data_IF_705140995921
#
_entry.id   IF_705140995921
#
_cell.length_a   1.000
_cell.length_b   1.000
_cell.length_c   1.000
_cell.angle_alpha   90.00
_cell.angle_beta   90.00
_cell.angle_gamma   90.00
#
_symmetry.space_group_name_H-M   'P 1'
#
loop_
_entity.id
_entity.type
_entity.pdbx_description
1 polymer ?
#
# COMPACT_ATOMS: atom_id res chain seq x y z
N UNK A 1 21.80 0.03 -3.81
CA UNK A 1 22.37 -0.93 -3.19
C UNK A 1 20.86 -1.09 -2.17
N UNK A 2 19.90 -1.27 -2.83
CA UNK A 2 18.96 -1.61 -2.07
C UNK A 2 17.77 -2.34 -2.89
N UNK A 3 18.60 -3.54 -3.78
CA UNK A 3 17.16 -4.67 -4.36
C UNK A 3 17.30 -5.63 -4.05
N UNK A 4 18.03 -6.37 -2.37
CA UNK A 4 18.51 -7.22 -2.39
C UNK A 4 17.09 -7.69 -0.93
N UNK A 5 16.61 -6.28 -0.41
CA UNK A 5 15.60 -6.43 0.48
C UNK A 5 14.30 -6.84 0.34
N UNK A 6 13.88 -6.34 -1.12
CA UNK A 6 12.53 -7.25 -1.31
C UNK A 6 12.37 -8.56 -2.08
N UNK A 7 13.65 -9.12 -2.38
CA UNK A 7 13.30 -10.37 -3.17
C UNK A 7 13.57 -11.34 -2.03
N UNK A 8 14.08 -10.91 -0.85
CA UNK A 8 14.59 -11.97 0.55
C UNK A 8 12.74 -12.08 0.85
N UNK A 9 12.17 -11.14 1.28
CA UNK A 9 10.92 -10.73 2.16
C UNK A 9 9.82 -11.67 1.60
N UNK A 10 9.20 -11.76 0.26
CA UNK A 10 8.01 -12.59 0.02
C UNK A 10 8.83 -14.44 -0.56
N UNK A 11 9.86 -14.36 -1.31
CA UNK A 11 10.05 -15.69 -2.08
C UNK A 11 11.14 -16.15 -0.67
N UNK A 12 12.09 -15.64 0.27
CA UNK A 12 12.67 -16.37 1.66
C UNK A 12 11.82 -16.90 2.25
N UNK A 13 10.94 -16.13 2.56
CA UNK A 13 9.64 -16.52 3.50
C UNK A 13 9.30 -17.99 3.34
N UNK A 14 8.62 -18.14 2.43
CA UNK A 14 7.75 -19.22 2.07
C UNK A 14 8.87 -20.63 1.74
N UNK A 15 10.08 -20.60 1.53
CA UNK A 15 10.89 -21.30 1.56
C UNK A 15 11.84 -21.67 2.76
N UNK A 16 11.96 -20.87 3.21
CA UNK A 16 13.13 -20.68 4.32
C UNK A 16 12.35 -21.38 5.65
N UNK A 17 10.77 -21.03 5.65
CA UNK A 17 9.97 -21.40 6.80
C UNK A 17 10.40 -23.26 6.70
N UNK A 18 10.24 -23.71 5.50
CA UNK A 18 10.42 -25.06 5.49
C UNK A 18 11.74 -25.54 5.79
N UNK A 19 12.90 -24.79 5.66
CA UNK A 19 14.11 -25.43 6.02
C UNK A 19 14.29 -24.89 7.81
N UNK A 20 13.79 -24.14 7.86
CA UNK A 20 14.24 -23.47 9.29
C UNK A 20 12.79 -24.24 10.33
N UNK A 21 11.61 -24.34 10.08
CA UNK A 21 10.96 -25.21 11.04
C UNK A 21 11.37 -26.77 10.90
N UNK A 22 12.80 -27.41 10.13
CA UNK A 22 13.17 -28.41 10.49
C UNK A 22 14.23 -28.10 11.86
N UNK A 23 13.18 -28.34 12.95
CA UNK A 23 14.07 -28.65 14.54
C UNK A 23 15.57 -29.02 14.73
N UNK A 24 16.36 -27.27 14.95
CA UNK A 24 17.67 -26.85 14.71
C UNK A 24 17.82 -27.28 16.48
N UNK A 25 18.36 -27.86 16.55
CA UNK A 25 19.44 -28.56 17.68
C UNK A 25 20.43 -27.50 17.86
N UNK A 26 19.90 -26.71 17.81
CA UNK A 26 21.59 -25.59 18.42
C UNK A 26 20.95 -24.93 19.76
N UNK A 27 22.32 -24.19 20.18
CA UNK A 27 22.05 -23.49 21.70
C UNK A 27 21.02 -22.46 22.25
N UNK A 28 20.50 -23.17 23.21
CA UNK A 28 19.09 -22.34 23.58
C UNK A 28 19.81 -20.93 24.30
N UNK A 29 20.60 -20.77 24.03
CA UNK A 29 21.30 -19.11 25.25
C UNK A 29 22.20 -18.47 23.71
N UNK A 30 21.34 -17.75 22.76
CA UNK A 30 22.15 -16.83 21.92
C UNK A 30 22.26 -15.46 22.75
N UNK A 31 22.89 -14.89 22.19
CA UNK A 31 23.09 -13.27 23.16
C UNK A 31 22.15 -12.28 21.95
N UNK A 32 21.04 -12.63 22.69
CA UNK A 32 19.82 -11.40 21.72
C UNK A 32 19.28 -11.22 23.49
N UNK A 33 18.97 -9.53 23.08
CA UNK A 33 18.02 -9.49 24.28
C UNK A 33 17.03 -8.95 23.32
N UNK A 34 15.45 -8.86 24.23
CA UNK A 34 14.25 -8.60 23.41
C UNK A 34 13.53 -7.35 24.71
N UNK A 35 13.00 -6.36 23.84
CA UNK A 35 12.37 -5.68 24.45
C UNK A 35 10.81 -5.64 24.00
N UNK A 36 9.39 -5.23 24.44
CA UNK A 36 8.41 -5.78 23.84
C UNK A 36 7.13 -4.70 24.32
N UNK A 37 6.17 -4.01 23.65
CA UNK A 37 5.52 -2.79 23.84
C UNK A 37 4.07 -3.51 23.15
N UNK A 38 2.82 -2.94 22.90
CA UNK A 38 1.73 -3.04 22.62
C UNK A 38 1.16 -1.33 22.50
N UNK A 39 0.81 -1.39 21.16
CA UNK A 39 0.76 -0.41 20.25
C UNK A 39 -0.45 -0.43 19.73
N UNK A 40 -2.27 -0.24 19.37
CA UNK A 40 -2.94 0.25 18.63
C UNK A 40 -3.02 -1.37 18.08
N UNK A 41 -3.19 -2.43 18.50
CA UNK A 41 -3.27 -3.45 17.73
C UNK A 41 -1.99 -4.22 16.95
N UNK A 42 -0.68 -3.89 17.41
CA UNK A 42 0.44 -4.65 17.39
C UNK A 42 0.92 -4.75 18.60
N UNK A 43 2.05 -5.96 18.71
CA UNK A 43 3.28 -6.34 19.42
C UNK A 43 4.41 -5.47 18.52
N UNK A 44 4.75 -4.92 19.13
CA UNK A 44 6.08 -4.37 18.88
C UNK A 44 7.56 -5.05 19.55
N UNK A 45 8.06 -5.44 19.10
CA UNK A 45 9.26 -5.78 19.40
C UNK A 45 10.87 -5.44 18.93
N UNK A 46 11.65 -5.00 19.67
CA UNK A 46 12.59 -4.48 19.36
C UNK A 46 13.80 -5.38 19.73
N UNK A 47 15.08 -6.21 18.98
CA UNK A 47 16.13 -7.12 19.41
C UNK A 47 17.04 -6.40 19.52
N UNK A 48 18.16 -6.33 20.37
CA UNK A 48 19.29 -6.58 20.62
C UNK A 48 20.47 -7.26 20.08
N UNK A 49 20.70 -7.48 19.22
CA UNK A 49 22.23 -8.75 19.44
C UNK A 49 23.50 -8.43 20.00
N UNK A 50 24.18 -9.05 21.20
CA UNK A 50 25.44 -8.74 21.44
C UNK A 50 26.46 -8.31 20.81
N UNK A 51 26.47 -8.89 19.51
CA UNK A 51 27.47 -8.80 18.48
C UNK A 51 26.74 -8.33 17.26
N UNK A 52 27.49 -7.36 16.36
CA UNK A 52 26.68 -6.76 14.83
C UNK A 52 27.03 -8.39 14.34
N UNK A 53 26.09 -8.99 13.58
CA UNK A 53 26.35 -10.36 12.54
C UNK A 53 25.76 -9.55 10.99
N UNK A 54 26.61 -9.02 10.10
CA UNK A 54 25.72 -9.12 8.93
C UNK A 54 25.10 -9.88 8.05
N UNK A 55 23.94 -8.87 7.53
CA UNK A 55 22.82 -10.16 7.06
C UNK A 55 22.01 -10.66 7.61
N UNK A 56 22.11 -10.63 8.57
CA UNK A 56 21.16 -11.06 9.80
C UNK A 56 19.89 -11.17 10.13
N UNK A 57 18.94 -11.74 9.68
CA UNK A 57 17.59 -12.36 9.77
C UNK A 57 16.83 -12.72 11.35
N UNK A 58 16.24 -11.78 11.49
CA UNK A 58 15.19 -12.91 12.84
C UNK A 58 14.10 -13.70 12.34
N UNK A 59 13.92 -14.31 12.93
CA UNK A 59 12.81 -15.60 12.46
C UNK A 59 11.89 -15.23 13.65
N UNK A 60 10.66 -15.18 13.72
CA UNK A 60 9.89 -14.71 14.91
C UNK A 60 8.75 -15.78 15.01
N UNK A 61 8.73 -17.01 16.18
CA UNK A 61 7.60 -17.67 16.09
C UNK A 61 7.01 -17.69 17.67
N UNK A 62 5.66 -17.68 17.75
CA UNK A 62 4.92 -17.11 18.86
C UNK A 62 4.37 -19.01 19.27
N UNK A 63 4.10 -19.06 20.73
CA UNK A 63 4.23 -20.30 21.14
C UNK A 63 3.68 -20.11 22.33
N UNK A 64 2.59 -21.16 23.01
CA UNK A 64 2.08 -21.33 24.24
C UNK A 64 2.96 -21.74 25.35
N UNK A 65 2.81 -21.43 26.43
CA UNK A 65 3.64 -21.56 27.63
C UNK A 65 3.96 -23.25 27.73
N UNK A 66 3.28 -24.34 26.71
CA UNK A 66 3.76 -25.62 26.86
C UNK A 66 4.32 -25.71 25.44
N UNK A 67 4.69 -24.82 24.70
CA UNK A 67 5.68 -25.29 23.85
C UNK A 67 4.92 -25.53 22.40
N UNK A 68 3.60 -25.18 22.15
CA UNK A 68 2.55 -25.34 21.38
C UNK A 68 2.44 -24.02 20.53
N UNK A 69 2.80 -24.00 19.33
CA UNK A 69 2.86 -23.11 18.14
C UNK A 69 1.48 -22.36 18.09
N UNK A 70 1.58 -21.33 18.24
CA UNK A 70 0.31 -19.95 17.88
C UNK A 70 0.07 -20.20 16.30
N UNK A 71 -0.98 -20.61 15.67
CA UNK A 71 -1.41 -20.44 14.32
C UNK A 71 -0.92 -18.83 13.77
N UNK A 72 -0.62 -18.86 12.54
CA UNK A 72 -1.09 -17.36 11.68
C UNK A 72 -1.70 -17.05 10.86
N UNK A 73 -2.40 -15.82 10.49
CA UNK A 73 -3.04 -15.09 9.57
C UNK A 73 -2.63 -14.91 8.75
N UNK A 74 -2.73 -14.93 6.71
CA UNK A 74 -2.52 -13.88 6.32
C UNK A 74 -1.27 -14.49 5.90
N UNK A 75 -0.57 -13.36 5.57
CA UNK A 75 1.09 -13.35 4.86
C UNK A 75 1.57 -14.16 6.20
N UNK A 76 1.56 -14.38 7.59
CA UNK A 76 2.09 -15.00 8.84
C UNK A 76 2.45 -16.10 8.78
N UNK A 77 1.78 -16.59 8.09
CA UNK A 77 1.53 -18.67 8.29
C UNK A 77 3.15 -19.12 7.45
N UNK A 78 3.61 -19.88 8.04
CA UNK A 78 4.54 -20.72 7.39
C UNK A 78 3.90 -21.89 6.60
N UNK A 79 4.44 -22.97 6.09
CA UNK A 79 3.91 -24.19 5.69
C UNK A 79 2.89 -24.87 6.31
N UNK A 80 3.20 -24.87 7.52
CA UNK A 80 1.93 -25.75 8.84
C UNK A 80 1.11 -24.77 9.17
N UNK A 81 0.72 -23.38 8.72
CA UNK A 81 0.19 -22.44 9.47
C UNK A 81 0.65 -22.04 10.58
N UNK A 82 1.62 -22.20 10.91
CA UNK A 82 2.22 -21.51 12.07
C UNK A 82 2.91 -20.21 11.98
N UNK A 83 2.50 -19.48 13.12
CA UNK A 83 3.21 -17.82 13.03
C UNK A 83 4.34 -18.26 12.70
N UNK A 84 4.89 -17.27 11.46
CA UNK A 84 6.09 -17.09 11.47
C UNK A 84 6.47 -15.66 10.72
N UNK A 85 6.74 -14.48 11.72
CA UNK A 85 7.40 -13.47 10.82
C UNK A 85 9.04 -13.18 10.68
N UNK A 86 9.47 -13.04 9.47
CA UNK A 86 10.74 -12.11 9.39
C UNK A 86 11.26 -11.60 8.80
N UNK A 87 12.23 -10.80 9.71
CA UNK A 87 13.03 -8.98 10.24
C UNK A 87 13.91 -9.42 9.79
N UNK A 88 14.89 -8.40 9.11
CA UNK A 88 16.08 -8.00 8.76
C UNK A 88 16.90 -7.36 9.73
N UNK A 89 17.82 -7.71 10.27
CA UNK A 89 18.71 -7.01 11.34
C UNK A 89 19.37 -5.38 10.13
N UNK A 90 19.25 -4.32 11.18
CA UNK A 90 20.04 -3.36 11.02
C UNK A 90 21.45 -3.35 11.81
N UNK A 91 22.59 -3.23 11.20
CA UNK A 91 23.49 -3.60 12.72
C UNK A 91 23.18 -4.49 13.31
N UNK A 92 22.87 -4.32 14.96
CA UNK A 92 22.41 -5.22 15.73
C UNK A 92 20.94 -5.15 16.16
N UNK A 93 20.26 -4.09 15.89
CA UNK A 93 18.92 -3.70 15.54
C UNK A 93 17.93 -4.40 14.85
N UNK A 94 17.21 -4.82 15.46
CA UNK A 94 15.96 -5.19 14.47
C UNK A 94 14.31 -5.11 15.29
N UNK A 95 13.93 -3.82 14.60
CA UNK A 95 12.70 -3.42 15.29
C UNK A 95 11.27 -4.36 14.12
N UNK A 96 10.60 -5.48 15.06
CA UNK A 96 9.77 -5.95 13.99
C UNK A 96 8.09 -5.42 14.85
N UNK A 97 7.00 -4.56 14.00
CA UNK A 97 5.87 -5.11 14.30
C UNK A 97 4.92 -5.74 13.90
N UNK A 98 4.47 -6.53 14.85
CA UNK A 98 3.87 -7.98 14.65
C UNK A 98 2.23 -7.07 15.13
N UNK A 99 1.42 -7.56 13.83
CA UNK A 99 -0.28 -6.87 14.44
C UNK A 99 -0.53 -8.62 14.93
N UNK A 100 -1.62 -8.15 16.33
CA UNK A 100 -2.12 -8.83 17.17
C UNK A 100 -3.37 -10.02 16.39
N UNK A 101 -3.67 -9.52 15.20
CA UNK A 101 -4.86 -10.25 14.68
C UNK A 101 -3.97 -11.09 13.67
N UNK A 102 -2.64 -11.07 13.35
CA UNK A 102 -1.82 -11.90 12.63
C UNK A 102 -1.51 -13.37 13.77
N UNK A 103 -1.47 -12.93 14.73
CA UNK A 103 -1.47 -14.59 15.62
C UNK A 103 -2.80 -14.41 15.71
N UNK A 104 -2.67 -16.37 15.82
CA UNK A 104 -4.25 -16.97 16.42
C UNK A 104 -4.55 -17.47 17.82
N UNK A 105 -4.43 -17.09 18.99
CA UNK A 105 -4.98 -17.45 20.53
C UNK A 105 -6.06 -16.93 20.90
N UNK A 106 -6.21 -17.88 22.01
CA UNK A 106 -7.46 -18.00 22.77
C UNK A 106 -7.89 -17.01 23.92
N UNK A 107 -6.73 -16.62 24.46
CA UNK A 107 -7.11 -15.69 25.81
C UNK A 107 -5.88 -15.15 25.90
N UNK A 108 -6.14 -13.53 26.32
CA UNK A 108 -5.45 -12.68 27.03
C UNK A 108 -3.94 -13.80 27.73
N UNK A 109 -2.87 -13.50 28.12
CA UNK A 109 -1.85 -13.57 28.93
C UNK A 109 -0.62 -13.81 28.60
N UNK A 110 -0.05 -14.89 28.85
CA UNK A 110 1.33 -15.01 29.23
C UNK A 110 1.81 -16.11 27.76
N UNK A 111 2.75 -15.75 27.23
CA UNK A 111 2.81 -16.90 25.77
C UNK A 111 4.60 -16.33 25.63
N UNK A 112 5.37 -17.49 24.82
CA UNK A 112 6.47 -17.46 24.08
C UNK A 112 6.88 -16.59 22.84
N UNK A 113 7.79 -15.64 22.63
CA UNK A 113 8.57 -15.16 21.34
C UNK A 113 9.82 -16.00 21.68
N UNK A 114 9.61 -17.00 20.68
CA UNK A 114 10.69 -17.57 19.66
C UNK A 114 11.76 -16.67 18.88
N UNK A 115 12.95 -16.49 18.76
CA UNK A 115 13.71 -15.87 17.86
C UNK A 115 14.20 -17.13 17.79
N UNK A 116 14.54 -16.79 16.09
CA UNK A 116 16.05 -17.54 15.84
C UNK A 116 16.71 -16.50 14.65
N UNK A 117 18.16 -16.05 15.04
CA UNK A 117 18.50 -15.76 13.61
C UNK A 117 19.21 -16.59 13.28
N UNK A 118 19.06 -15.99 11.52
CA UNK A 118 19.70 -16.95 10.84
C UNK A 118 20.82 -15.49 9.68
N UNK A 119 21.41 -16.55 8.80
CA UNK A 119 22.20 -15.75 8.22
C UNK A 119 21.96 -16.65 6.97
N UNK A 120 21.19 -15.46 5.61
CA UNK A 120 20.56 -15.99 4.29
C UNK A 120 22.11 -16.05 3.83
N UNK A 121 22.03 -17.90 2.92
CA UNK A 121 23.32 -17.82 2.06
C UNK A 121 22.57 -17.03 0.47
N UNK A 122 22.87 -17.39 -0.37
CA UNK A 122 22.96 -17.24 -1.90
C UNK A 122 21.74 -17.81 -2.10
N UNK A 123 21.01 -17.84 -3.35
CA UNK A 123 19.59 -18.25 -3.78
C UNK A 123 19.84 -19.59 -4.00
N UNK A 124 18.92 -20.45 -3.08
CA UNK A 124 19.06 -21.88 -3.15
C UNK A 124 19.89 -22.94 -2.19
N UNK A 125 20.64 -21.77 -1.32
CA UNK A 125 21.70 -22.36 -0.35
C UNK A 125 20.94 -22.78 1.20
N UNK A 126 20.96 -23.42 1.81
CA UNK A 126 20.43 -23.00 3.27
C UNK A 126 20.89 -22.36 4.29
N UNK A 127 19.93 -21.71 4.74
CA UNK A 127 20.51 -20.40 5.64
C UNK A 127 20.91 -21.01 7.09
N UNK A 128 22.39 -20.32 7.42
CA UNK A 128 22.86 -20.47 8.35
C UNK A 128 21.97 -20.14 9.93
N UNK A 129 22.34 -20.67 10.47
CA UNK A 129 21.86 -21.02 11.81
C UNK A 129 22.64 -20.29 12.69
N UNK A 130 22.00 -19.26 13.66
CA UNK A 130 23.58 -18.55 14.33
C UNK A 130 22.86 -19.00 16.10
N UNK A 131 21.72 -19.24 15.87
CA UNK A 131 21.00 -19.27 17.59
C UNK A 131 19.93 -19.13 18.13
N UNK A 132 19.06 -19.20 18.62
CA UNK A 132 17.79 -19.59 19.25
C UNK A 132 18.19 -18.35 20.35
N UNK A 133 16.74 -17.58 20.32
CA UNK A 133 16.38 -17.61 22.34
C UNK A 133 14.90 -17.06 22.13
N UNK A 134 14.41 -17.72 23.48
CA UNK A 134 12.68 -17.70 23.12
C UNK A 134 12.85 -16.64 24.64
N UNK A 135 11.75 -15.56 24.39
CA UNK A 135 11.23 -14.41 25.98
C UNK A 135 9.93 -14.89 25.98
N UNK A 136 9.76 -14.20 26.97
CA UNK A 136 8.05 -14.23 27.50
C UNK A 136 7.59 -13.11 27.29
N UNK A 137 6.56 -13.39 26.75
CA UNK A 137 5.36 -12.06 26.22
C UNK A 137 4.13 -12.19 26.63
N UNK A 138 3.34 -11.20 26.86
CA UNK A 138 2.43 -10.75 27.51
C UNK A 138 1.42 -10.81 26.10
N UNK A 139 0.09 -11.31 25.84
CA UNK A 139 -0.79 -10.93 24.87
C UNK A 139 -1.83 -10.35 25.51
N UNK A 140 -2.56 -9.32 24.78
CA UNK A 140 -3.19 -8.84 25.43
C UNK A 140 -5.02 -9.85 25.00
N UNK A 141 -6.36 -9.31 25.17
CA UNK A 141 -7.15 -10.19 24.56
C UNK A 141 -7.24 -10.13 23.17
N UNK A 142 -7.76 -11.61 22.89
CA UNK A 142 -7.47 -11.44 21.43
C UNK A 142 -8.49 -10.81 20.62
N UNK A 143 -8.16 -9.20 20.25
CA UNK A 143 -8.73 -8.19 19.53
C UNK A 143 -8.88 -9.00 18.01
N UNK A 144 -10.15 -9.60 17.69
CA UNK A 144 -10.70 -9.73 16.63
C UNK A 144 -10.66 -8.01 15.46
N UNK A 145 -9.43 -7.94 14.78
CA UNK A 145 -9.55 -6.43 14.04
C UNK A 145 -10.67 -6.97 12.92
N UNK A 146 -11.37 -6.17 13.35
CA UNK A 146 -12.71 -6.42 12.37
C UNK A 146 -12.17 -6.11 10.74
N UNK A 147 -12.88 -6.72 9.98
CA UNK A 147 -12.39 -6.11 8.63
C UNK A 147 -12.52 -4.71 8.21
N UNK A 148 -13.29 -4.18 8.81
CA UNK A 148 -13.32 -2.81 9.14
C UNK A 148 -11.91 -2.05 9.64
N UNK A 149 -11.62 -2.79 10.76
CA UNK A 149 -10.57 -1.79 11.55
C UNK A 149 -9.27 -1.85 10.65
N UNK A 150 -9.14 -2.70 10.02
CA UNK A 150 -7.82 -3.18 8.61
C UNK A 150 -8.26 -2.11 7.89
N UNK A 151 -9.48 -2.15 7.03
CA UNK A 151 -9.70 -1.01 6.01
C UNK A 151 -9.52 0.51 6.91
N UNK A 152 -9.51 0.94 7.67
CA UNK A 152 -9.89 2.09 8.27
C UNK A 152 -8.68 3.18 7.48
N UNK A 153 -7.17 3.04 7.89
CA UNK A 153 -6.22 3.53 7.16
C UNK A 153 -6.43 3.72 5.67
N UNK A 154 -6.79 2.33 5.23
CA UNK A 154 -6.97 2.89 3.56
C UNK A 154 -8.28 3.85 3.22
N UNK A 155 -9.19 3.92 3.98
CA UNK A 155 -10.55 4.68 3.62
C UNK A 155 -10.33 5.51 3.82
N UNK A 156 -9.51 5.95 4.99
CA UNK A 156 -8.73 7.74 5.12
C UNK A 156 -8.15 7.89 4.14
N UNK A 157 -7.04 7.29 3.36
CA UNK A 157 -6.43 7.81 2.77
C UNK A 157 -7.67 7.77 1.04
N UNK A 158 -8.14 6.84 0.61
CA UNK A 158 -8.95 6.94 -0.37
C UNK A 158 -10.09 8.44 -0.32
N UNK A 159 -10.42 8.62 0.93
CA UNK A 159 -10.88 9.93 1.69
C UNK A 159 -10.44 11.21 1.16
N UNK A 160 -8.86 11.33 1.10
CA UNK A 160 -8.12 12.57 0.76
C UNK A 160 -8.32 12.74 -0.87
N UNK A 161 -8.50 11.93 -1.59
CA UNK A 161 -8.87 11.86 -2.91
C UNK A 161 -10.68 12.22 -2.88
N UNK A 162 -11.38 11.47 -2.43
CA UNK A 162 -12.40 12.12 -2.60
C UNK A 162 -12.68 13.62 -2.27
N UNK A 163 -12.03 13.99 -1.41
CA UNK A 163 -12.16 15.48 -0.62
C UNK A 163 -11.63 16.27 -1.82
N UNK A 164 -10.48 16.28 -2.48
CA UNK A 164 -9.62 16.89 -3.55
C UNK A 164 -10.09 18.39 -3.79
N UNK A 165 -11.31 17.46 -4.72
CA UNK A 165 -12.77 18.75 -5.42
C UNK A 165 -13.48 18.02 -4.64
N UNK A 166 -14.67 19.42 -4.95
CA UNK A 166 -16.38 19.32 -5.17
C UNK A 166 -17.40 18.54 -5.76
N UNK A 167 -16.49 18.87 -7.15
CA UNK A 167 -17.04 18.74 -8.68
C UNK A 167 -16.93 16.90 -8.65
N UNK A 168 -17.81 16.14 -8.24
CA UNK A 168 -17.86 15.09 -8.37
C UNK A 168 -17.95 14.21 -7.63
N UNK A 169 -17.49 14.55 -6.48
CA UNK A 169 -17.20 13.82 -5.41
C UNK A 169 -18.51 12.44 -4.54
N UNK A 170 -19.71 13.21 -5.29
CA UNK A 170 -20.60 11.84 -4.38
C UNK A 170 -19.96 10.67 -5.66
N UNK A 171 -19.77 11.10 -6.99
CA UNK A 171 -19.79 9.65 -7.67
C UNK A 171 -18.57 9.19 -7.13
N UNK A 172 -17.16 9.50 -6.57
CA UNK A 172 -16.61 9.06 -5.79
C UNK A 172 -16.36 9.02 -4.44
N UNK A 173 -17.53 8.94 -4.15
CA UNK A 173 -17.70 8.48 -2.49
C UNK A 173 -18.72 7.27 -3.31
N UNK A 174 -19.68 7.04 -3.79
CA UNK A 174 -20.01 5.80 -4.14
C UNK A 174 -18.62 4.93 -5.18
N UNK A 175 -18.08 4.92 -5.82
CA UNK A 175 -16.81 4.14 -6.11
C UNK A 175 -15.92 4.13 -5.16
N UNK A 176 -15.94 4.70 -4.03
CA UNK A 176 -15.15 4.04 -2.65
C UNK A 176 -15.64 2.84 -1.87
N UNK A 177 -17.46 3.00 -1.97
CA UNK A 177 -18.19 2.14 -1.79
C UNK A 177 -17.98 0.98 -2.21
N UNK A 178 -17.96 0.91 -3.65
CA UNK A 178 -17.89 -0.20 -4.49
C UNK A 178 -16.64 -0.81 -4.37
N UNK A 179 -15.45 -0.12 -3.90
CA UNK A 179 -13.98 -0.49 -3.63
C UNK A 179 -13.79 -1.76 -2.82
N UNK A 180 -14.76 -1.07 -1.24
CA UNK A 180 -14.73 -1.81 -0.35
C UNK A 180 -15.63 -3.16 -0.36
N UNK A 181 -16.76 -2.80 -1.11
CA UNK A 181 -17.78 -3.88 -0.93
C UNK A 181 -17.84 -4.91 -1.65
N UNK A 182 -16.85 -4.52 -2.95
CA UNK A 182 -16.97 -5.71 -4.51
C UNK A 182 -15.64 -6.08 -4.28
N UNK A 183 -14.52 -5.11 -3.90
CA UNK A 183 -13.21 -5.85 -4.35
C UNK A 183 -12.69 -6.20 -3.04
N UNK A 184 -12.55 -5.16 -1.90
CA UNK A 184 -12.75 -5.94 -0.58
C UNK A 184 -12.97 -6.98 0.29
N UNK A 185 -14.68 -6.79 0.01
CA UNK A 185 -15.57 -7.88 0.18
C UNK A 185 -16.26 -8.04 1.44
N UNK A 186 -16.30 -6.70 1.89
CA UNK A 186 -16.70 -6.24 3.43
C UNK A 186 -17.99 -5.93 3.20
N UNK A 187 -19.42 -6.43 4.18
CA UNK A 187 -20.42 -5.95 4.24
C UNK A 187 -21.01 -4.61 4.00
N UNK A 188 -22.07 -4.26 3.67
CA UNK A 188 -22.46 -2.60 3.62
C UNK A 188 -22.48 -1.92 5.11
N UNK A 189 -23.17 -2.84 5.84
CA UNK A 189 -22.99 -2.28 7.43
C UNK A 189 -21.69 -2.29 8.19
N UNK A 190 -20.70 -3.41 7.02
CA UNK A 190 -19.41 -3.07 7.59
C UNK A 190 -18.57 -1.76 6.92
N UNK A 191 -19.12 -1.68 5.89
CA UNK A 191 -19.15 -0.23 5.40
C UNK A 191 -19.88 1.34 6.14
N UNK A 192 -20.89 1.46 6.37
CA UNK A 192 -21.27 2.05 6.83
C UNK A 192 -20.65 2.47 8.15
N UNK A 193 -20.25 1.36 9.02
CA UNK A 193 -19.20 1.47 10.71
C UNK A 193 -18.18 1.92 10.08
N UNK A 194 -17.38 1.51 9.07
CA UNK A 194 -15.85 2.06 8.51
C UNK A 194 -15.94 4.05 8.53
N UNK A 195 -16.90 3.97 7.61
CA UNK A 195 -16.84 5.77 6.96
C UNK A 195 -17.58 6.62 8.30
N UNK A 196 -18.18 5.90 8.88
CA UNK A 196 -18.32 6.61 10.38
C UNK A 196 -17.30 6.82 11.03
N UNK A 197 -16.29 5.69 11.24
CA UNK A 197 -15.25 5.66 11.76
C UNK A 197 -14.33 6.44 11.15
N UNK A 198 -14.08 6.81 9.77
CA UNK A 198 -13.50 7.71 8.90
C UNK A 198 -13.47 9.01 9.73
N UNK A 199 -14.86 9.23 9.58
CA UNK A 199 -15.35 11.08 9.97
C UNK A 199 -14.81 11.36 11.38
N UNK A 200 -14.78 10.68 12.01
CA UNK A 200 -14.29 10.44 13.79
C UNK A 200 -12.77 10.83 14.18
N UNK A 201 -12.07 10.04 12.89
CA UNK A 201 -10.48 10.50 12.82
C UNK A 201 -10.27 11.79 12.06
N UNK A 202 -9.33 12.60 13.17
CA UNK A 202 -8.47 13.76 12.89
C UNK A 202 -7.45 13.35 11.56
N UNK A 203 -7.38 14.02 10.53
CA UNK A 203 -7.21 14.01 9.72
C UNK A 203 -5.55 13.69 9.88
N UNK A 204 -4.92 12.81 9.43
CA UNK A 204 -3.67 11.95 9.46
C UNK A 204 -2.62 12.70 8.52
N UNK A 205 -0.98 12.81 8.71
CA UNK A 205 -0.61 13.42 7.36
C UNK A 205 -0.57 11.80 6.65
N UNK A 206 -0.33 11.92 5.35
CA UNK A 206 -0.07 10.84 4.27
C UNK A 206 0.88 9.69 4.59
N UNK A 207 2.31 10.14 5.15
CA UNK A 207 3.23 9.30 5.41
C UNK A 207 2.58 8.40 7.03
N UNK A 208 2.05 9.02 7.88
CA UNK A 208 1.10 8.00 8.83
C UNK A 208 0.25 7.42 8.45
N UNK A 209 -0.94 7.62 7.28
CA UNK A 209 -1.74 7.10 7.01
C UNK A 209 -0.98 5.52 6.27
N UNK A 210 0.00 5.94 5.15
CA UNK A 210 0.84 4.75 4.51
C UNK A 210 1.73 3.90 5.49
N UNK A 211 1.63 4.63 6.47
CA UNK A 211 2.78 3.47 7.50
C UNK A 211 1.50 2.77 8.45
N UNK A 212 0.45 3.36 8.43
CA UNK A 212 -0.54 1.99 9.44
C UNK A 212 -1.29 1.59 8.29
N UNK A 213 -0.88 1.52 6.97
CA UNK A 213 -1.87 0.47 5.63
C UNK A 213 -1.03 -0.55 5.82
N UNK A 214 0.32 -0.43 5.84
CA UNK A 214 1.26 -1.21 5.64
C UNK A 214 1.35 -1.99 7.34
N UNK A 215 1.76 -1.34 7.98
CA UNK A 215 1.29 -2.38 9.29
C UNK A 215 0.02 -3.26 9.26
N UNK A 216 -1.61 -2.61 8.73
CA UNK A 216 -2.83 -2.99 8.73
C UNK A 216 -2.87 -4.45 7.80
N UNK A 217 -2.33 -3.63 6.44
CA UNK A 217 -2.55 -5.01 4.75
C UNK A 217 -0.52 -4.60 4.26
N UNK A 218 -0.03 -5.64 5.15
CA UNK A 218 1.66 -5.92 4.61
C UNK A 218 1.47 -6.43 3.06
N UNK A 219 0.73 -7.31 2.87
CA UNK A 219 0.35 -8.07 1.72
C UNK A 219 -0.18 -6.99 0.26
N UNK A 220 -0.08 -5.85 0.97
CA UNK A 220 -0.95 -4.52 -0.12
C UNK A 220 0.53 -4.26 -0.99
N UNK A 221 0.27 -4.55 -2.41
CA UNK A 221 1.26 -4.00 -3.26
C UNK A 221 0.81 -2.73 -3.50
N UNK A 222 2.27 -1.43 -3.79
CA UNK A 222 1.68 -0.56 -4.49
C UNK A 222 1.58 -0.04 -5.33
N UNK A 223 1.40 -0.82 -6.60
CA UNK A 223 0.81 -0.95 -7.83
C UNK A 223 -1.18 -0.94 -7.53
N UNK A 224 -1.03 -1.95 -6.30
CA UNK A 224 -2.57 -2.29 -6.31
C UNK A 224 -3.14 -0.96 -5.69
N UNK A 225 -2.32 -0.54 -4.31
CA UNK A 225 -2.68 0.83 -3.97
C UNK A 225 -3.28 1.91 -4.43
N UNK A 226 -2.09 2.26 -5.28
CA UNK A 226 -1.87 2.74 -6.30
C UNK A 226 -3.74 3.13 -7.68
N UNK A 227 -3.71 1.79 -7.75
CA UNK A 227 -4.55 1.58 -8.80
C UNK A 227 -6.30 1.82 -8.00
N UNK A 228 -6.25 0.90 -6.85
CA UNK A 228 -7.59 1.57 -6.04
C UNK A 228 -7.84 2.95 -5.71
N UNK A 229 -6.46 3.96 -5.83
CA UNK A 229 -6.55 5.59 -5.72
C UNK A 229 -7.34 6.18 -7.09
N UNK A 230 -6.74 5.67 -7.95
CA UNK A 230 -7.01 6.02 -9.27
C UNK A 230 -8.59 5.47 -9.73
N UNK A 231 -9.05 4.15 -9.54
CA UNK A 231 -10.31 3.95 -9.43
C UNK A 231 -11.33 4.86 -9.10
N UNK A 232 -11.03 5.51 -7.88
CA UNK A 232 -11.75 6.51 -7.06
C UNK A 232 -11.77 7.53 -7.99
N UNK A 233 -10.66 8.54 -8.23
CA UNK A 233 -9.88 9.30 -8.73
C UNK A 233 -10.69 9.29 -10.02
N UNK A 234 -10.93 8.35 -10.81
CA UNK A 234 -11.37 8.42 -12.58
C UNK A 234 -12.72 7.83 -12.30
N UNK A 235 -13.58 8.23 -11.19
CA UNK A 235 -14.91 7.54 -11.41
C UNK A 235 -16.18 8.47 -12.09
N UNK A 236 -15.59 9.69 -12.20
CA UNK A 236 -16.93 10.77 -13.05
C UNK A 236 -16.28 10.77 -14.20
N UNK A 237 -14.87 10.47 -14.64
CA UNK A 237 -14.21 10.84 -15.83
C UNK A 237 -12.82 11.77 -16.15
N UNK A 238 -13.12 12.73 -14.71
CA UNK A 238 -12.25 13.76 -14.72
C UNK A 238 -11.19 13.59 -13.38
N UNK A 239 -10.29 13.70 -13.84
CA UNK A 239 -8.75 13.84 -12.84
C UNK A 239 -8.19 14.37 -13.04
N UNK A 240 -8.36 15.80 -11.84
CA UNK A 240 -8.19 16.92 -11.48
C UNK A 240 -6.93 17.25 -11.00
N UNK A 241 -6.29 18.31 -11.12
CA UNK A 241 -4.63 18.57 -10.61
C UNK A 241 -4.42 18.14 -9.43
N UNK A 242 -5.47 18.44 -8.23
CA UNK A 242 -5.49 18.11 -6.96
C UNK A 242 -5.64 16.71 -6.70
N UNK A 243 -6.33 15.62 -7.71
CA UNK A 243 -6.09 14.60 -7.40
C UNK A 243 -4.93 13.72 -7.73
N UNK A 244 -4.64 14.05 -9.15
CA UNK A 244 -3.01 13.77 -9.71
C UNK A 244 -1.94 14.14 -8.83
N UNK A 245 -1.74 15.10 -7.99
CA UNK A 245 -1.14 15.73 -6.72
C UNK A 245 -0.86 14.53 -5.27
N UNK A 246 -1.93 14.02 -5.12
CA UNK A 246 -2.24 13.45 -4.05
C UNK A 246 -1.92 11.99 -4.96
N UNK A 247 -2.30 11.80 -5.62
CA UNK A 247 -2.02 10.02 -6.27
C UNK A 247 -0.11 9.99 -6.79
N UNK A 248 0.11 11.31 -6.78
CA UNK A 248 1.34 11.36 -7.31
C UNK A 248 2.40 11.15 -5.96
N UNK A 249 2.11 12.17 -4.82
CA UNK A 249 2.57 11.77 -3.80
C UNK A 249 2.67 10.50 -3.13
N UNK A 250 1.64 9.90 -3.17
CA UNK A 250 1.42 8.59 -2.28
C UNK A 250 2.28 7.91 -3.46
N UNK A 251 2.36 7.67 -4.56
CA UNK A 251 3.48 6.68 -4.92
C UNK A 251 4.93 7.33 -4.72
N UNK A 252 5.32 8.47 -4.99
CA UNK A 252 6.42 9.06 -4.21
C UNK A 252 7.22 7.85 -3.17
N UNK A 253 5.77 8.41 -1.78
CA UNK A 253 6.17 7.79 -0.62
C UNK A 253 5.83 6.45 -0.67
N UNK A 254 5.33 5.56 -1.41
CA UNK A 254 5.52 4.33 -1.45
C UNK A 254 7.31 4.13 -1.95
N UNK A 255 7.75 4.47 -2.86
CA UNK A 255 9.00 4.73 -3.07
C UNK A 255 9.18 4.56 -4.28
N UNK A 256 7.96 4.47 -5.68
CA UNK A 256 7.70 4.45 -6.76
C UNK A 256 8.51 6.01 -7.51
N UNK A 257 9.45 5.56 -8.51
CA UNK A 257 10.31 6.36 -8.96
C UNK A 257 9.73 7.01 -10.06
N UNK A 258 9.95 8.44 -10.98
CA UNK A 258 9.38 8.94 -11.68
C UNK A 258 9.31 8.32 -13.39
N UNK A 259 10.04 7.28 -13.34
CA UNK A 259 10.22 6.33 -14.34
C UNK A 259 9.14 5.06 -14.31
N UNK A 260 8.84 4.67 -12.90
CA UNK A 260 7.60 3.32 -13.17
C UNK A 260 6.54 3.95 -13.05
N UNK A 261 6.39 5.64 -12.28
CA UNK A 261 5.27 6.39 -12.43
C UNK A 261 4.60 6.82 -13.80
N UNK A 262 5.47 6.93 -15.05
CA UNK A 262 5.32 7.28 -16.62
C UNK A 262 4.46 5.77 -16.79
N UNK A 263 5.60 4.55 -16.92
CA UNK A 263 5.22 3.71 -16.92
C UNK A 263 3.96 3.01 -16.54
N UNK A 264 3.85 3.47 -15.69
CA UNK A 264 2.12 2.71 -14.55
C UNK A 264 1.30 3.84 -15.09
N UNK A 265 1.46 4.86 -15.33
CA UNK A 265 0.09 6.15 -15.80
C UNK A 265 0.07 5.87 -17.07
N UNK A 266 1.22 5.59 -18.05
CA UNK A 266 0.92 4.96 -19.64
C UNK A 266 -0.25 3.40 -19.91
N UNK A 267 0.33 2.49 -18.99
CA UNK A 267 -0.51 1.25 -18.86
C UNK A 267 -1.97 1.73 -18.19
N UNK A 268 -2.28 2.96 -17.46
CA UNK A 268 -3.46 3.06 -17.13
C UNK A 268 -4.43 3.67 -17.85
N UNK A 269 -3.37 4.60 -18.94
CA UNK A 269 -4.04 5.41 -19.90
C UNK A 269 -4.31 6.82 -19.67
N UNK A 270 -3.58 7.24 -18.07
CA UNK A 270 -3.56 8.42 -18.12
C UNK A 270 -3.08 9.17 -18.91
N UNK A 271 -2.00 9.33 -19.32
CA UNK A 271 -1.65 10.43 -20.41
C UNK A 271 -2.57 10.71 -21.27
N UNK A 272 -3.79 10.09 -21.69
CA UNK A 272 -4.99 10.60 -22.21
C UNK A 272 -5.49 11.66 -21.67
N UNK A 273 -5.45 11.40 -20.26
CA UNK A 273 -6.10 12.53 -19.29
C UNK A 273 -4.89 14.09 -19.04
N UNK A 274 -3.72 13.74 -19.36
CA UNK A 274 -2.41 14.58 -19.06
C UNK A 274 -3.23 15.98 -20.03
N UNK A 275 -3.22 17.01 -19.64
CA UNK A 275 -3.21 18.47 -20.40
C UNK A 275 -2.56 18.82 -21.65
N UNK A 276 -1.46 18.71 -21.14
CA UNK A 276 -0.32 18.98 -22.33
C UNK A 276 -0.46 17.92 -23.46
N UNK A 277 -0.53 16.69 -22.99
CA UNK A 277 -0.69 15.55 -24.11
C UNK A 277 -1.70 15.59 -24.81
N UNK A 278 -2.91 16.04 -24.17
CA UNK A 278 -4.35 16.30 -24.93
C UNK A 278 -4.53 17.27 -25.91
N UNK A 279 -3.56 18.27 -25.33
CA UNK A 279 -3.28 19.43 -26.91
C UNK A 279 -2.33 18.93 -27.20
N UNK A 280 -1.16 18.53 -27.13
CA UNK A 280 0.06 18.00 -28.16
C UNK A 280 0.95 19.27 -27.96
N UNK A 281 1.24 19.99 -26.70
CA UNK A 281 2.12 20.60 -26.23
C UNK A 281 2.72 20.41 -25.14
N UNK A 282 4.31 21.09 -25.06
CA UNK A 282 5.61 20.75 -24.31
C UNK A 282 4.86 21.17 -22.75
N UNK A 283 5.21 20.70 -22.10
CA UNK A 283 5.08 20.89 -20.26
C UNK A 283 5.48 22.39 -20.39
N UNK A 284 4.97 23.61 -19.80
CA UNK A 284 6.02 25.33 -19.68
C UNK A 284 5.05 25.62 -20.52
N UNK A 285 4.51 25.05 -21.91
CA UNK A 285 4.07 26.06 -23.08
C UNK A 285 3.23 27.09 -22.21
N UNK A 286 3.21 28.23 -23.30
CA UNK A 286 2.74 29.39 -22.95
C UNK A 286 1.52 30.06 -22.97
N UNK A 287 1.02 30.32 -22.52
CA UNK A 287 -0.57 30.81 -22.63
C UNK A 287 -1.26 31.26 -23.94
N UNK A 288 -0.14 31.77 -24.95
CA UNK A 288 -0.49 31.67 -26.12
C UNK A 288 -0.55 30.07 -27.59
N UNK A 289 0.64 29.55 -26.80
CA UNK A 289 0.56 28.05 -27.72
C UNK A 289 -0.44 27.20 -27.10
N UNK A 290 -0.55 27.58 -26.02
CA UNK A 290 -1.96 26.34 -25.19
C UNK A 290 -3.24 26.70 -25.85
N UNK A 291 -3.39 28.02 -25.89
CA UNK A 291 -4.69 28.57 -26.61
C UNK A 291 -4.79 28.34 -28.32
N UNK A 292 -3.80 28.32 -28.75
CA UNK A 292 -3.65 28.12 -30.19
C UNK A 292 -3.58 26.16 -30.25
N UNK A 293 -2.86 25.44 -29.56
CA UNK A 293 -3.48 24.07 -29.92
C UNK A 293 -4.51 23.68 -29.68
N UNK A 294 -5.12 24.39 -28.29
CA UNK A 294 -6.64 24.05 -28.35
C UNK A 294 -7.69 24.20 -29.34
N UNK A 295 -7.35 25.65 -29.77
CA UNK A 295 -8.26 25.80 -31.20
C UNK A 295 -8.00 24.73 -32.12
N UNK A 296 -6.93 24.11 -32.75
CA UNK A 296 -6.67 23.48 -33.65
C UNK A 296 -7.11 22.00 -33.35
N UNK A 297 -7.26 21.39 -31.61
CA UNK A 297 -7.74 20.21 -31.59
C UNK A 297 -8.84 20.05 -31.77
N UNK A 298 -10.35 21.38 -31.62
CA UNK A 298 -11.46 21.75 -31.81
C UNK A 298 -11.66 21.70 -32.78
N UNK A 299 -10.87 22.36 -33.98
CA UNK A 299 -11.37 22.37 -35.74
C UNK A 299 -11.10 20.91 -36.25
N UNK A 300 -9.93 19.75 -35.50
CA UNK A 300 -10.19 18.81 -35.97
C UNK A 300 -11.02 17.63 -35.76
N UNK A 301 -11.72 18.15 -34.60
CA UNK A 301 -12.65 17.14 -34.17
C UNK A 301 -13.81 17.99 -33.40
N UNK A 302 -14.12 18.49 -34.64
CA UNK A 302 -15.41 19.25 -34.16
C UNK A 302 -16.47 18.38 -34.46
N UNK A 303 -17.86 18.58 -33.89
CA UNK A 303 -19.08 17.84 -34.12
C UNK A 303 -19.56 17.62 -35.36
N UNK A 304 -19.40 19.06 -36.14
CA UNK A 304 -20.44 19.24 -36.96
C UNK A 304 -19.34 18.73 -38.21
N UNK A 305 -18.14 17.97 -38.32
CA UNK A 305 -17.10 17.71 -39.12
C UNK A 305 -17.83 16.09 -39.47
N UNK A 306 -18.06 15.39 -38.38
CA UNK A 306 -18.91 14.05 -38.00
C UNK A 306 -20.22 13.71 -38.07
N UNK A 307 -20.87 14.91 -37.93
CA UNK A 307 -22.03 14.70 -38.28
C UNK A 307 -22.66 13.75 -39.05
N UNK A 308 -21.95 13.05 -40.28
CA UNK A 308 -22.57 12.53 -41.78
C UNK A 308 -21.46 10.87 -41.19
N UNK A 309 -20.85 10.96 -39.99
CA UNK A 309 -20.13 9.64 -39.94
C UNK A 309 -20.68 8.59 -39.25
N UNK A 310 -20.12 7.35 -39.28
CA UNK A 310 -20.64 6.93 -38.45
C UNK A 310 -20.63 6.76 -36.91
N UNK A 311 -21.72 6.39 -35.83
CA UNK A 311 -21.46 6.61 -34.53
C UNK A 311 -20.65 6.50 -33.78
N UNK A 312 -19.68 5.49 -33.48
CA UNK A 312 -18.72 5.15 -32.71
C UNK A 312 -17.47 6.18 -33.61
N UNK A 313 -17.35 7.36 -34.46
CA UNK A 313 -16.75 8.33 -35.17
C UNK A 313 -17.03 9.68 -34.61
N UNK A 314 -18.34 9.53 -34.44
CA UNK A 314 -19.37 10.98 -33.52
C UNK A 314 -18.90 10.90 -32.27
N UNK A 315 -18.99 9.98 -31.67
CA UNK A 315 -18.38 9.66 -30.13
C UNK A 315 -17.39 10.01 -29.75
N UNK A 316 -16.14 8.90 -30.60
CA UNK A 316 -15.12 9.63 -30.39
C UNK A 316 -14.68 10.89 -30.85
N UNK A 317 -15.19 11.56 -31.69
CA UNK A 317 -15.19 13.02 -31.99
C UNK A 317 -15.41 14.04 -30.65
N UNK A 318 -16.59 13.48 -30.22
CA UNK A 318 -17.15 14.08 -28.89
C UNK A 318 -16.64 13.80 -27.76
N UNK A 319 -16.15 12.49 -27.70
CA UNK A 319 -14.71 12.16 -26.40
C UNK A 319 -13.98 13.18 -26.68
N UNK A 320 -12.82 13.52 -27.83
CA UNK A 320 -12.14 14.37 -27.96
C UNK A 320 -11.99 15.62 -27.34
N UNK A 321 -12.92 16.60 -28.02
CA UNK A 321 -13.63 17.76 -27.89
C UNK A 321 -13.93 18.23 -26.52
N UNK A 322 -14.32 17.45 -25.76
CA UNK A 322 -14.51 17.03 -23.85
C UNK A 322 -13.22 16.98 -23.10
N UNK A 323 -12.66 16.34 -23.49
CA UNK A 323 -10.83 15.93 -23.39
C UNK A 323 -10.43 17.42 -23.33
N UNK A 324 -10.31 17.94 -24.52
CA UNK A 324 -9.94 19.15 -25.11
C UNK A 324 -10.22 19.85 -24.34
N UNK A 325 -11.28 20.08 -24.12
CA UNK A 325 -11.96 21.66 -23.45
C UNK A 325 -11.22 21.31 -22.12
N UNK A 326 -11.67 20.12 -21.29
CA UNK A 326 -10.88 20.56 -19.98
C UNK A 326 -9.62 20.77 -19.28
N UNK A 327 -8.67 19.95 -20.84
CA UNK A 327 -7.53 19.87 -20.87
C UNK A 327 -7.05 21.71 -21.01
N UNK A 328 -7.89 22.42 -21.54
CA UNK A 328 -7.58 23.81 -22.05
C UNK A 328 -7.55 24.64 -20.35
N UNK A 329 -8.95 24.23 -20.00
CA UNK A 329 -9.65 25.01 -18.75
C UNK A 329 -8.12 24.69 -17.96
N UNK A 330 -8.28 23.64 -17.18
CA UNK A 330 -6.84 23.47 -16.46
C UNK A 330 -5.76 23.64 -16.62
N UNK A 331 -4.87 23.99 -17.97
CA UNK A 331 -3.94 24.35 -18.21
C UNK A 331 -3.73 25.74 -18.27
N UNK A 332 -4.83 27.26 -18.93
CA UNK A 332 -5.32 28.23 -18.44
C UNK A 332 -5.71 28.65 -16.97
N UNK A 333 -6.56 27.98 -16.46
CA UNK A 333 -7.00 28.29 -14.80
C UNK A 333 -5.59 28.00 -14.04
N UNK A 334 -4.51 27.13 -14.44
CA UNK A 334 -3.54 27.29 -13.46
C UNK A 334 -2.35 28.34 -13.42
N UNK A 335 -2.29 29.10 -15.20
CA UNK A 335 -1.37 30.43 -15.50
C UNK A 335 -2.51 31.65 -14.56
N UNK A 336 -3.52 31.49 -14.26
CA UNK A 336 -3.89 32.77 -14.00
C UNK A 336 -3.95 32.69 -12.26
N UNK A 337 -3.77 31.29 -11.36
CA UNK A 337 -3.48 31.35 -10.28
C UNK A 337 -1.53 31.11 -9.89
N UNK A 338 -1.33 31.60 -11.19
CA UNK A 338 1.00 31.99 -10.79
C UNK A 338 0.99 33.26 -11.37
N UNK A 339 0.10 34.04 -11.41
CA UNK A 339 0.12 35.44 -12.05
C UNK A 339 -0.12 36.50 -10.46
#
# INVERSE_FOLDING_TARGET
MHVIGTILAGWAARKACSWIAGRGGGPDKFDLSATYSHDDGHLAVKLTLGREIPGAVAVLQALTLSDVYLKGSGDYQDSDGDFSHIEPFNGRECVCRIPLHALVYRAAGNYRLRVACYVPRGSGNKPEFKGRTTFRIELPEPRKLGRVACCLPLAELMRHVVQATEDGRAARSRCMKEVFVDSIGITEREYDNLHDSVRAVCQSGLPAILDDIRKNIPSLKTESLISMLLQVALSDDDFSAREESIVREVARLLGMSDSDWERFAESKGLNRLNPWAVLGVRRGATPDEIRTAYRQVMLQNHPDRFAQSPKDFQDLATKKTIAARRAYEQLMGRAEATA
#
